data_IF_600518677890
#
_entry.id   IF_600518677890
#
_cell.length_a   1.000
_cell.length_b   1.000
_cell.length_c   1.000
_cell.angle_alpha   90.00
_cell.angle_beta   90.00
_cell.angle_gamma   90.00
#
_symmetry.space_group_name_H-M   'P 1'
#
loop_
_entity.id
_entity.type
_entity.pdbx_description
1 polymer ?
#
# COMPACT_ATOMS: atom_id res chain seq x y z
N UNK A 1 24.71 -10.77 11.97
CA UNK A 1 22.92 -10.96 11.77
C UNK A 1 22.35 -9.13 11.24
N UNK A 2 22.17 -9.30 10.38
CA UNK A 2 21.57 -7.83 9.68
C UNK A 2 20.08 -7.95 9.88
N UNK A 3 19.52 -7.48 11.00
CA UNK A 3 18.46 -6.79 11.40
C UNK A 3 17.69 -6.36 10.39
N UNK A 4 16.58 -6.69 9.55
CA UNK A 4 15.76 -6.24 9.11
C UNK A 4 14.65 -4.91 9.45
N UNK A 5 14.68 -3.87 8.50
CA UNK A 5 13.89 -2.89 8.61
C UNK A 5 12.87 -2.80 7.68
N UNK A 6 11.43 -3.15 7.92
CA UNK A 6 10.55 -2.86 7.23
C UNK A 6 10.18 -1.05 6.37
N UNK A 7 9.47 -1.68 5.47
CA UNK A 7 8.70 0.06 4.67
C UNK A 7 7.40 0.47 5.18
N UNK A 8 7.61 1.63 5.82
CA UNK A 8 6.46 2.32 6.42
C UNK A 8 6.24 3.47 5.27
N UNK A 9 5.27 3.39 4.28
CA UNK A 9 4.55 4.42 3.60
C UNK A 9 2.93 4.80 3.94
N UNK A 10 3.07 6.24 4.23
CA UNK A 10 1.87 7.02 4.97
C UNK A 10 1.00 7.53 4.14
N UNK A 11 -0.02 7.43 3.52
CA UNK A 11 -0.66 8.69 3.15
C UNK A 11 -2.06 9.15 3.46
N UNK A 12 -1.88 10.67 4.05
CA UNK A 12 -3.14 10.84 4.25
C UNK A 12 -3.47 12.11 3.32
N UNK A 13 -4.77 11.57 2.89
CA UNK A 13 -5.39 12.98 1.83
C UNK A 13 -6.47 13.04 3.00
N UNK A 14 -5.95 14.89 3.24
CA UNK A 14 -6.60 15.92 3.51
C UNK A 14 -7.02 16.71 2.24
N UNK A 15 -8.07 16.39 1.45
CA UNK A 15 -8.70 17.46 0.06
C UNK A 15 -9.73 17.93 0.87
N UNK A 16 -9.73 19.30 0.69
CA UNK A 16 -11.23 19.74 1.05
C UNK A 16 -12.18 19.91 0.23
N UNK A 17 -13.50 19.47 0.57
CA UNK A 17 -14.41 19.34 -0.05
C UNK A 17 -14.94 20.94 -0.67
N UNK A 18 -14.68 21.17 -1.77
CA UNK A 18 -15.26 22.26 -3.00
C UNK A 18 -15.12 21.98 -4.40
N UNK A 19 -15.43 21.36 -5.06
CA UNK A 19 -16.16 21.59 -6.35
C UNK A 19 -16.28 20.75 -7.19
N UNK A 20 -17.76 20.77 -7.39
CA UNK A 20 -18.46 19.60 -7.72
C UNK A 20 -17.94 19.49 -9.68
N UNK A 21 -17.55 18.49 -10.02
CA UNK A 21 -17.29 18.79 -11.85
C UNK A 21 -18.17 17.98 -11.69
N UNK A 22 -19.29 18.24 -12.74
CA UNK A 22 -20.15 17.69 -13.55
C UNK A 22 -20.09 16.49 -14.64
N UNK A 23 -20.09 15.43 -13.98
CA UNK A 23 -19.86 14.92 -15.07
C UNK A 23 -21.31 14.39 -15.67
N UNK A 24 -21.50 14.19 -17.17
CA UNK A 24 -22.70 14.09 -17.89
C UNK A 24 -23.16 12.73 -18.42
N UNK A 25 -23.72 12.06 -17.78
CA UNK A 25 -24.44 10.82 -18.54
C UNK A 25 -24.44 10.93 -19.97
N UNK A 26 -24.30 9.88 -20.56
CA UNK A 26 -24.15 9.44 -22.07
C UNK A 26 -24.56 7.78 -22.15
N UNK A 27 -25.69 7.74 -21.89
CA UNK A 27 -26.20 6.27 -22.21
C UNK A 27 -25.66 6.04 -23.28
N UNK A 28 -25.04 4.87 -23.94
CA UNK A 28 -25.26 3.98 -25.06
C UNK A 28 -25.50 2.92 -24.85
N UNK A 29 -26.07 2.47 -25.69
CA UNK A 29 -26.74 1.00 -25.88
C UNK A 29 -26.28 0.12 -26.10
N UNK A 30 -26.94 -1.45 -25.51
CA UNK A 30 -25.99 -2.60 -25.86
C UNK A 30 -26.09 -2.56 -26.77
N UNK A 31 -24.97 -3.60 -27.54
CA UNK A 31 -25.49 -4.69 -27.77
C UNK A 31 -23.90 -5.62 -28.24
N UNK A 32 -23.53 -6.50 -28.67
CA UNK A 32 -22.58 -7.54 -29.13
C UNK A 32 -21.89 -8.60 -28.50
N UNK A 33 -21.99 -9.86 -28.38
CA UNK A 33 -20.72 -10.69 -28.24
C UNK A 33 -19.60 -10.22 -28.88
N UNK A 34 -18.27 -10.35 -27.24
CA UNK A 34 -17.12 -10.71 -27.42
C UNK A 34 -16.19 -11.32 -26.30
N UNK A 35 -15.87 -12.54 -26.32
CA UNK A 35 -15.10 -13.51 -25.30
C UNK A 35 -14.09 -12.54 -25.36
N UNK A 36 -14.09 -11.80 -23.77
CA UNK A 36 -12.55 -10.74 -23.53
C UNK A 36 -12.01 -11.74 -22.78
N UNK A 37 -10.87 -11.66 -22.84
CA UNK A 37 -9.84 -12.40 -21.54
C UNK A 37 -10.00 -11.04 -21.05
N UNK A 38 -8.68 -11.30 -19.61
CA UNK A 38 -8.23 -10.29 -18.33
C UNK A 38 -8.21 -9.19 -18.95
N UNK A 39 -8.60 -7.66 -18.83
CA UNK A 39 -8.11 -6.55 -19.38
C UNK A 39 -7.09 -6.25 -18.64
N UNK A 40 -5.90 -6.04 -19.40
CA UNK A 40 -4.66 -6.27 -19.12
C UNK A 40 -4.87 -4.28 -18.27
N UNK A 41 -5.26 -3.91 -17.40
CA UNK A 41 -4.46 -3.35 -16.83
C UNK A 41 -3.60 -2.54 -16.93
N UNK A 42 -3.23 -1.63 -18.03
CA UNK A 42 -2.02 -0.86 -17.89
C UNK A 42 -2.16 0.38 -16.65
N UNK A 43 -1.08 0.17 -15.71
CA UNK A 43 -0.95 1.23 -14.75
C UNK A 43 -0.90 2.66 -15.48
N UNK A 44 -2.04 3.46 -15.39
CA UNK A 44 -2.22 4.38 -16.33
C UNK A 44 -1.06 4.95 -16.90
N UNK A 45 -0.98 5.44 -18.39
CA UNK A 45 -0.05 6.18 -19.13
C UNK A 45 0.52 7.56 -18.16
N UNK A 46 1.40 7.20 -17.32
CA UNK A 46 1.97 8.41 -16.29
C UNK A 46 1.90 10.05 -16.52
N UNK A 47 1.36 10.60 -15.63
CA UNK A 47 1.58 12.12 -16.05
C UNK A 47 2.87 12.00 -16.12
N UNK A 48 3.48 13.08 -16.67
CA UNK A 48 5.21 13.43 -16.88
C UNK A 48 5.45 13.66 -15.18
N UNK A 49 6.57 12.93 -14.98
CA UNK A 49 7.04 13.15 -13.96
C UNK A 49 6.57 14.52 -13.03
N UNK A 50 6.59 14.78 -12.12
CA UNK A 50 6.64 16.50 -12.23
C UNK A 50 7.92 16.38 -11.83
N UNK A 51 8.96 18.17 -12.61
CA UNK A 51 9.91 17.97 -12.53
C UNK A 51 10.86 17.57 -10.64
N UNK A 52 11.26 16.16 -10.47
CA UNK A 52 11.69 16.71 -8.84
C UNK A 52 12.46 18.15 -8.41
N UNK A 53 11.56 18.26 -7.66
CA UNK A 53 12.22 19.75 -6.98
C UNK A 53 13.60 19.51 -6.38
N UNK A 54 14.32 20.14 -6.55
CA UNK A 54 16.23 19.88 -6.47
C UNK A 54 16.48 20.04 -4.81
N UNK A 55 15.67 20.54 -4.27
CA UNK A 55 15.97 20.64 -2.56
C UNK A 55 14.68 20.68 -2.21
N UNK A 56 13.46 19.72 -2.56
CA UNK A 56 12.70 19.83 -1.25
C UNK A 56 12.29 18.41 -0.32
N UNK A 57 13.89 17.93 -0.12
CA UNK A 57 13.92 16.74 0.87
C UNK A 57 14.75 17.48 1.98
N UNK A 58 14.77 17.42 2.76
CA UNK A 58 15.20 18.08 4.28
C UNK A 58 15.56 17.04 5.36
N UNK A 59 16.39 16.92 5.97
CA UNK A 59 17.13 16.04 6.80
C UNK A 59 16.75 16.64 8.27
N UNK A 60 16.53 17.61 8.75
CA UNK A 60 16.72 18.28 9.72
C UNK A 60 16.53 20.09 9.99
N UNK A 61 18.17 19.75 9.66
CA UNK A 61 18.85 21.17 9.12
C UNK A 61 18.74 22.28 8.10
N UNK A 62 19.04 21.40 7.07
CA UNK A 62 19.00 22.13 5.93
C UNK A 62 18.32 21.10 4.27
N UNK A 63 17.85 22.03 3.40
CA UNK A 63 17.73 21.18 2.24
C UNK A 63 18.75 20.40 2.19
N UNK A 64 18.14 19.26 1.29
CA UNK A 64 19.26 18.32 0.43
C UNK A 64 18.39 17.57 -0.49
N UNK A 65 19.67 16.93 -1.19
CA UNK A 65 19.16 16.37 -2.64
C UNK A 65 17.77 15.03 -2.27
N UNK A 66 16.99 14.62 -2.65
CA UNK A 66 15.99 13.63 -2.60
C UNK A 66 17.07 12.48 -3.09
N UNK A 67 16.37 11.14 -2.25
CA UNK A 67 16.76 9.87 -2.35
C UNK A 67 16.39 9.36 -4.03
N UNK A 68 17.53 9.39 -4.81
CA UNK A 68 17.66 8.45 -5.86
C UNK A 68 17.16 7.28 -5.42
N UNK A 69 16.17 7.02 -5.89
CA UNK A 69 15.50 5.87 -5.92
C UNK A 69 16.05 4.76 -6.27
N UNK A 70 16.44 4.98 -7.34
CA UNK A 70 16.88 4.07 -8.82
C UNK A 70 18.42 3.94 -8.56
N UNK A 71 19.02 4.65 -8.40
CA UNK A 71 20.83 4.86 -7.71
C UNK A 71 20.44 3.67 -6.49
N UNK A 72 19.78 4.08 -5.32
CA UNK A 72 19.66 2.81 -4.58
C UNK A 72 18.82 1.19 -4.47
N UNK A 73 18.16 1.16 -5.62
CA UNK A 73 17.78 0.40 -6.14
C UNK A 73 18.49 -0.37 -7.01
N UNK A 74 19.83 -0.03 -7.46
CA UNK A 74 21.03 -0.69 -8.21
C UNK A 74 21.65 -1.70 -7.07
N UNK A 75 21.33 -1.19 -5.74
CA UNK A 75 22.03 -2.21 -4.73
C UNK A 75 21.82 -3.21 -4.19
N UNK A 76 20.11 -3.37 -4.25
CA UNK A 76 19.29 -4.23 -3.67
C UNK A 76 19.32 -5.74 -5.15
N UNK A 77 18.88 -6.73 -4.45
CA UNK A 77 18.71 -7.55 -5.34
C UNK A 77 17.41 -7.37 -6.97
N UNK A 78 18.12 -8.23 -7.84
CA UNK A 78 17.75 -8.12 -9.19
C UNK A 78 16.20 -8.94 -8.89
N UNK A 79 16.04 -10.12 -8.30
CA UNK A 79 14.87 -10.54 -8.52
C UNK A 79 14.31 -10.61 -6.65
N UNK A 80 14.33 -10.21 -5.94
CA UNK A 80 13.51 -10.35 -4.29
C UNK A 80 12.68 -10.88 -4.30
N UNK A 81 11.99 -11.26 -3.37
CA UNK A 81 10.72 -11.61 -3.01
C UNK A 81 10.30 -10.66 -2.04
N UNK A 82 9.20 -9.84 -2.50
CA UNK A 82 8.40 -8.83 -1.68
C UNK A 82 6.87 -9.13 -1.27
N UNK A 83 6.66 -8.02 -0.44
CA UNK A 83 5.50 -8.37 -0.20
C UNK A 83 4.96 -6.41 -0.04
N UNK A 84 3.30 -6.54 -0.23
CA UNK A 84 2.83 -5.08 -0.64
C UNK A 84 1.62 -5.68 0.75
N UNK A 85 1.74 -4.54 1.86
CA UNK A 85 0.84 -4.79 3.12
C UNK A 85 0.24 -3.77 3.26
N UNK A 86 -1.04 -4.28 3.65
CA UNK A 86 -2.24 -3.15 3.57
C UNK A 86 -2.51 -3.84 5.37
N UNK A 87 -3.56 -2.65 5.81
CA UNK A 87 -4.22 -3.44 7.24
C UNK A 87 -5.48 -2.37 7.23
N UNK A 88 -6.23 -3.31 8.32
CA UNK A 88 -8.00 -2.54 8.10
C UNK A 88 -8.16 -2.71 10.02
N UNK A 89 -8.81 -2.26 10.24
CA UNK A 89 -9.24 -2.08 11.94
C UNK A 89 -10.35 -1.96 11.87
N UNK A 90 -11.21 -2.46 13.14
CA UNK A 90 -12.52 -2.79 12.93
C UNK A 90 -13.46 -3.65 12.42
N UNK A 91 -14.54 -3.82 12.18
CA UNK A 91 -15.29 -4.50 11.37
C UNK A 91 -15.03 -4.63 10.15
N UNK A 92 -14.89 -5.38 9.15
CA UNK A 92 -14.90 -5.19 7.77
C UNK A 92 -16.06 -4.99 7.04
N UNK A 93 -15.70 -3.92 6.10
CA UNK A 93 -17.17 -3.43 5.10
C UNK A 93 -16.45 -3.84 3.81
N UNK A 94 -17.87 -3.72 3.40
CA UNK A 94 -18.38 -3.74 1.90
C UNK A 94 -17.17 -2.61 1.14
N UNK A 95 -16.68 -3.39 -0.30
CA UNK A 95 -15.96 -1.74 -0.93
C UNK A 95 -14.46 -1.03 -0.04
N UNK A 96 -13.84 -2.49 0.98
CA UNK A 96 -12.87 -1.87 2.02
C UNK A 96 -11.18 -2.00 1.21
N UNK A 97 -11.19 -2.62 0.10
CA UNK A 97 -10.27 -2.76 -1.67
C UNK A 97 -10.66 -1.59 -2.99
N UNK A 98 -10.48 -0.66 -2.79
CA UNK A 98 -11.30 0.27 -3.68
C UNK A 98 -10.24 0.20 -4.92
N UNK A 99 -9.03 -0.26 -4.69
CA UNK A 99 -7.89 -0.23 -6.11
C UNK A 99 -7.00 -1.05 -6.23
N UNK A 100 -7.51 -2.35 -5.33
CA UNK A 100 -7.25 -3.72 -5.84
C UNK A 100 -6.89 -3.92 -6.85
N UNK A 101 -7.12 -3.67 -7.77
CA UNK A 101 -6.78 -3.90 -9.12
C UNK A 101 -5.38 -3.10 -9.25
N UNK A 102 -5.32 -2.26 -9.34
CA UNK A 102 -3.99 -1.05 -9.29
C UNK A 102 -2.94 -1.82 -8.61
N UNK A 103 -3.01 -2.36 -7.34
CA UNK A 103 -2.27 -2.77 -6.53
C UNK A 103 -1.53 -4.11 -7.40
N UNK A 104 -2.94 -5.20 -7.58
CA UNK A 104 -2.36 -6.12 -8.24
C UNK A 104 -1.23 -6.19 -9.52
N UNK A 105 -1.65 -5.20 -10.30
CA UNK A 105 -0.78 -4.46 -11.01
C UNK A 105 0.92 -3.95 -10.94
N UNK A 106 0.66 -3.28 -9.78
CA UNK A 106 1.58 -2.93 -9.39
C UNK A 106 2.76 -4.24 -8.70
N UNK A 107 2.49 -5.11 -7.98
CA UNK A 107 2.36 -6.43 -7.69
C UNK A 107 3.11 -7.41 -8.67
N UNK A 108 2.36 -7.37 -9.63
CA UNK A 108 2.95 -8.06 -10.68
C UNK A 108 4.06 -7.29 -11.28
N UNK A 109 4.34 -6.08 -11.59
CA UNK A 109 5.83 -5.44 -11.90
C UNK A 109 6.42 -6.07 -10.97
N UNK A 110 6.37 -5.65 -9.43
CA UNK A 110 7.42 -5.99 -8.48
C UNK A 110 7.42 -7.61 -8.41
N UNK A 111 7.87 -8.35 -9.05
CA UNK A 111 8.02 -9.85 -9.32
C UNK A 111 6.93 -10.24 -8.65
N UNK A 112 5.96 -10.52 -8.55
CA UNK A 112 4.72 -11.24 -8.14
C UNK A 112 4.99 -10.59 -6.95
N UNK A 113 4.88 -9.25 -6.20
CA UNK A 113 4.80 -9.48 -4.80
C UNK A 113 3.62 -9.77 -4.16
N UNK A 114 3.70 -10.48 -3.24
CA UNK A 114 2.35 -10.96 -2.21
C UNK A 114 1.78 -9.98 -1.58
N UNK A 115 0.54 -10.11 -1.65
CA UNK A 115 -0.40 -8.95 -1.26
C UNK A 115 -1.19 -9.27 -0.12
N UNK A 116 -0.32 -8.50 1.38
CA UNK A 116 -1.28 -8.77 2.98
C UNK A 116 -2.40 -7.89 3.04
N UNK A 117 -3.37 -7.91 4.03
CA UNK A 117 -4.13 -7.54 5.16
C UNK A 117 -3.78 -8.32 6.38
N UNK A 118 -3.48 -7.31 6.59
CA UNK A 118 -3.47 -7.40 8.26
C UNK A 118 -4.64 -6.96 8.82
N UNK A 119 -5.25 -7.63 9.77
CA UNK A 119 -6.16 -7.50 10.86
C UNK A 119 -5.97 -7.89 12.25
N UNK A 120 -6.57 -7.84 12.92
CA UNK A 120 -6.94 -8.75 14.27
C UNK A 120 -7.83 -9.26 14.17
N UNK A 121 -7.73 -10.74 14.73
CA UNK A 121 -8.28 -11.71 14.86
C UNK A 121 -10.04 -11.54 15.18
N UNK A 122 -9.91 -10.80 16.35
CA UNK A 122 -11.64 -10.63 16.25
C UNK A 122 -12.11 -9.61 15.29
N UNK A 123 -11.40 -9.07 14.36
CA UNK A 123 -11.95 -8.27 13.45
C UNK A 123 -12.41 -9.37 12.27
N UNK A 124 -11.58 -9.85 11.75
CA UNK A 124 -11.23 -11.25 10.55
C UNK A 124 -12.58 -11.81 10.60
N UNK A 125 -12.94 -12.24 11.98
CA UNK A 125 -13.46 -13.56 12.32
C UNK A 125 -14.56 -12.96 11.66
N UNK A 126 -15.25 -11.95 11.92
CA UNK A 126 -16.26 -10.80 11.18
C UNK A 126 -17.06 -11.23 10.00
N UNK A 127 -15.89 -11.38 9.03
CA UNK A 127 -15.69 -11.18 7.54
C UNK A 127 -17.03 -12.46 6.91
N UNK A 128 -18.06 -11.58 6.18
CA UNK A 128 -19.05 -12.40 4.97
C UNK A 128 -17.81 -13.54 4.56
N UNK A 129 -19.01 -14.18 3.63
CA UNK A 129 -18.83 -15.08 2.78
C UNK A 129 -17.93 -13.84 1.26
N UNK A 130 -18.81 -13.05 0.80
CA UNK A 130 -18.32 -11.81 -0.23
C UNK A 130 -16.97 -11.64 -0.10
N UNK A 131 -16.48 -11.02 1.17
CA UNK A 131 -15.51 -10.38 1.61
C UNK A 131 -14.19 -11.71 1.70
N UNK A 132 -14.52 -12.04 1.96
CA UNK A 132 -13.46 -13.32 1.96
C UNK A 132 -13.65 -14.00 0.53
N UNK A 133 -14.18 -14.16 -0.50
CA UNK A 133 -14.13 -14.12 -2.16
C UNK A 133 -13.15 -13.13 -2.50
N UNK A 134 -13.61 -12.32 -2.30
CA UNK A 134 -13.11 -10.73 -2.81
C UNK A 134 -11.51 -10.63 -2.36
N UNK A 135 -10.90 -10.99 -1.20
CA UNK A 135 -9.29 -11.74 -1.34
C UNK A 135 -9.14 -12.71 -1.54
N UNK A 136 -9.80 -13.51 -2.44
CA UNK A 136 -9.04 -15.24 -3.08
C UNK A 136 -9.28 -14.64 -4.27
N UNK A 137 -10.28 -14.57 -4.79
CA UNK A 137 -10.49 -13.42 -6.38
C UNK A 137 -8.84 -12.30 -6.36
N UNK A 138 -8.63 -11.64 -5.47
CA UNK A 138 -7.47 -11.05 -5.45
C UNK A 138 -6.19 -11.04 -5.26
N UNK A 139 -6.26 -12.66 -4.41
CA UNK A 139 -4.73 -13.58 -3.97
C UNK A 139 -4.19 -12.52 -2.73
N UNK A 140 -5.16 -11.79 -2.25
CA UNK A 140 -5.22 -11.11 -0.89
C UNK A 140 -5.11 -11.71 0.26
N UNK A 141 -3.54 -12.12 1.17
CA UNK A 141 -3.45 -13.40 2.12
C UNK A 141 -4.01 -12.45 3.12
N UNK A 142 -4.41 -12.96 4.25
CA UNK A 142 -5.01 -12.67 5.76
C UNK A 142 -4.02 -12.62 6.36
N UNK A 143 -3.63 -11.73 6.71
CA UNK A 143 -2.25 -11.96 8.37
C UNK A 143 -3.13 -11.74 9.31
N UNK A 144 -3.58 -12.32 10.09
CA UNK A 144 -4.59 -11.94 11.44
C UNK A 144 -3.16 -11.95 12.45
N UNK A 145 -3.64 -10.95 13.10
CA UNK A 145 -2.28 -10.53 14.48
C UNK A 145 -3.89 -10.68 15.66
N UNK A 146 -3.06 -10.68 16.61
CA UNK A 146 -3.71 -10.92 18.01
C UNK A 146 -3.92 -9.15 18.76
N UNK A 147 -3.14 -8.32 18.26
CA UNK A 147 -3.26 -7.11 18.81
C UNK A 147 -3.03 -5.98 17.75
N UNK A 148 -3.87 -4.83 17.97
CA UNK A 148 -3.50 -3.46 16.87
C UNK A 148 -2.94 -2.45 17.88
N UNK A 149 -2.71 -2.57 19.23
CA UNK A 149 -2.09 -1.69 19.89
C UNK A 149 -1.60 -2.73 20.45
N UNK A 150 0.28 -2.59 21.09
CA UNK A 150 0.90 -3.31 22.26
C UNK A 150 -0.13 -3.76 23.51
N UNK A 151 -0.03 -5.01 23.80
CA UNK A 151 -0.61 -4.96 25.12
C UNK A 151 -0.45 -4.49 26.07
N UNK A 152 -0.82 -3.64 27.18
CA UNK A 152 -0.41 -2.80 28.14
C UNK A 152 0.21 -1.66 27.91
N UNK A 153 0.09 -1.21 26.27
CA UNK A 153 0.86 -0.15 26.50
C UNK A 153 0.49 1.37 27.33
N UNK A 154 1.12 2.38 27.77
CA UNK A 154 0.60 3.25 28.52
C UNK A 154 0.54 4.14 27.67
N UNK A 155 -0.21 4.97 27.87
CA UNK A 155 -0.68 6.71 27.25
C UNK A 155 -0.82 6.35 25.85
N UNK A 156 -2.07 5.51 25.00
CA UNK A 156 -2.54 6.01 23.92
C UNK A 156 -3.64 6.48 24.48
N UNK A 157 -3.93 7.88 23.73
CA UNK A 157 -5.59 8.32 23.34
C UNK A 157 -6.45 7.42 23.19
N UNK A 158 -8.01 7.56 24.12
CA UNK A 158 -9.09 6.95 23.20
C UNK A 158 -9.61 7.93 22.41
N UNK A 159 -9.15 7.58 21.47
CA UNK A 159 -9.96 8.10 19.95
C UNK A 159 -9.16 9.23 19.55
N UNK A 160 -9.10 9.10 18.34
CA UNK A 160 -8.46 10.21 17.33
C UNK A 160 -7.60 9.80 16.86
N UNK A 161 -6.67 10.49 15.50
CA UNK A 161 -5.34 10.00 14.92
C UNK A 161 -3.77 9.61 15.79
N UNK A 162 -3.76 9.05 15.89
CA UNK A 162 -2.44 8.11 16.70
C UNK A 162 -3.46 6.84 17.32
N UNK A 163 -3.45 5.96 16.88
CA UNK A 163 -4.46 4.58 17.42
C UNK A 163 -4.32 3.42 16.94
N UNK A 164 -5.08 2.56 17.36
CA UNK A 164 -5.35 1.37 16.69
C UNK A 164 -4.67 1.05 15.17
N UNK A 165 -5.25 2.28 14.54
CA UNK A 165 -5.04 2.42 13.01
C UNK A 165 -3.83 2.23 12.41
N UNK A 166 -3.08 3.22 13.39
CA UNK A 166 -1.12 3.02 12.88
C UNK A 166 -0.43 2.00 13.89
N UNK A 167 -1.23 1.75 15.12
CA UNK A 167 -0.28 0.56 15.72
C UNK A 167 -0.17 -0.58 15.05
N UNK A 168 -1.49 -0.74 14.45
CA UNK A 168 -1.51 -2.49 13.91
C UNK A 168 -0.97 -2.37 12.03
N UNK A 169 -0.78 -1.37 11.33
CA UNK A 169 1.00 -1.93 10.37
C UNK A 169 2.12 -1.95 10.88
N UNK A 170 2.47 -1.54 12.32
CA UNK A 170 3.69 -1.93 12.70
C UNK A 170 4.47 -3.12 12.45
N UNK A 171 3.06 -4.31 12.65
CA UNK A 171 3.29 -5.57 12.35
C UNK A 171 3.98 -6.40 10.95
N UNK A 172 4.03 -5.46 10.30
CA UNK A 172 4.47 -5.31 8.77
C UNK A 172 6.31 -5.58 9.20
N UNK A 173 7.18 -4.79 10.44
CA UNK A 173 8.37 -5.43 10.71
C UNK A 173 8.37 -6.41 11.02
N UNK A 174 7.74 -7.33 11.68
CA UNK A 174 7.72 -8.79 12.32
C UNK A 174 7.86 -9.67 10.88
N UNK A 175 7.46 -9.43 9.51
CA UNK A 175 7.08 -10.03 8.90
C UNK A 175 8.56 -10.99 8.36
N UNK A 176 9.07 -12.13 8.21
CA UNK A 176 10.03 -12.98 8.08
C UNK A 176 9.57 -13.68 5.98
N UNK A 177 10.88 -13.82 5.98
CA UNK A 177 10.73 -14.62 4.38
C UNK A 177 10.90 -13.38 3.46
N UNK A 178 10.91 -12.12 2.79
CA UNK A 178 10.65 -11.53 2.41
C UNK A 178 11.96 -10.45 2.31
N UNK A 179 12.48 -10.28 1.44
CA UNK A 179 13.75 -9.12 0.99
C UNK A 179 13.47 -7.61 1.12
N UNK A 180 11.90 -6.91 0.81
CA UNK A 180 11.88 -5.96 1.56
C UNK A 180 9.90 -6.24 1.38
N UNK A 181 9.49 -5.61 2.64
CA UNK A 181 8.27 -5.38 2.92
C UNK A 181 7.60 -4.01 3.00
N UNK A 182 6.73 -3.77 2.06
CA UNK A 182 6.26 -2.19 2.04
C UNK A 182 4.68 -2.19 2.18
N UNK A 183 4.52 -1.41 3.68
CA UNK A 183 3.17 -1.04 3.57
C UNK A 183 2.35 0.03 3.21
N UNK A 184 1.09 -0.10 2.60
CA UNK A 184 0.16 0.67 1.87
C UNK A 184 -1.07 1.14 2.82
N UNK A 185 -1.58 2.29 2.58
CA UNK A 185 -3.06 2.54 2.95
C UNK A 185 -3.69 2.11 2.00
N UNK A 186 -5.04 1.39 2.29
CA UNK A 186 -6.39 0.39 1.75
C UNK A 186 -6.96 1.20 0.48
N UNK A 187 -6.83 2.74 0.72
CA UNK A 187 -7.17 3.81 0.05
C UNK A 187 -6.22 4.30 -0.91
N UNK A 188 -5.15 3.83 -1.39
CA UNK A 188 -3.90 4.00 -2.27
C UNK A 188 -4.08 3.48 -3.49
N UNK A 189 -4.24 3.95 -4.19
CA UNK A 189 -3.74 4.04 -6.17
C UNK A 189 -2.75 3.65 -6.50
N UNK A 190 -2.14 2.68 -7.18
CA UNK A 190 -0.78 3.01 -7.68
C UNK A 190 -0.83 3.45 -9.11
N UNK A 191 0.08 4.36 -9.34
CA UNK A 191 0.23 4.88 -10.45
C UNK A 191 1.22 4.51 -11.39
N UNK A 192 1.88 3.78 -10.61
CA UNK A 192 3.20 3.41 -11.80
C UNK A 192 4.15 2.17 -10.86
N UNK A 193 5.26 1.72 -11.26
CA UNK A 193 6.20 0.34 -10.95
C UNK A 193 6.75 0.93 -9.48
N UNK A 194 6.83 0.03 -8.92
CA UNK A 194 6.92 0.41 -6.78
C UNK A 194 8.24 -0.47 -7.24
N UNK A 195 8.76 -1.39 -8.15
CA UNK A 195 9.89 -2.35 -7.98
C UNK A 195 11.17 -1.62 -7.36
N UNK A 196 11.54 -0.17 -8.05
CA UNK A 196 12.54 0.63 -7.45
C UNK A 196 12.44 0.47 -6.04
N UNK A 197 11.49 0.90 -5.22
CA UNK A 197 11.00 1.50 -3.75
C UNK A 197 11.63 -0.02 -3.12
N UNK A 198 10.94 -0.83 -3.19
CA UNK A 198 11.33 -2.00 -2.85
C UNK A 198 12.57 -3.29 -2.82
N UNK A 199 13.27 -2.54 -3.92
CA UNK A 199 14.43 -3.09 -4.40
C UNK A 199 15.74 -2.23 -2.82
N UNK A 200 15.42 -0.70 -3.47
CA UNK A 200 15.72 0.03 -2.45
C UNK A 200 15.96 -0.26 -1.20
N UNK A 201 14.63 -0.84 -0.64
CA UNK A 201 14.48 -1.17 0.93
C UNK A 201 15.04 -2.42 1.19
N UNK A 202 15.05 -3.51 0.10
CA UNK A 202 15.80 -4.79 0.31
C UNK A 202 17.52 -4.56 0.34
N UNK A 203 18.25 -3.38 0.08
CA UNK A 203 19.35 -3.01 0.46
C UNK A 203 19.92 -3.06 1.85
N UNK A 204 18.87 -3.14 2.81
CA UNK A 204 18.61 -3.08 4.36
C UNK A 204 18.50 -1.56 4.61
N UNK A 205 17.58 -0.87 4.03
CA UNK A 205 16.95 0.34 3.98
C UNK A 205 15.93 0.18 4.80
N UNK A 206 15.43 1.46 5.28
CA UNK A 206 14.14 1.54 6.28
C UNK A 206 13.78 3.05 4.96
N UNK A 207 12.60 2.69 4.60
CA UNK A 207 12.45 3.97 3.75
C UNK A 207 10.62 4.65 4.54
N UNK A 208 10.34 6.06 4.37
CA UNK A 208 9.33 5.93 4.65
C UNK A 208 8.93 7.30 4.33
N UNK A 209 8.23 8.15 4.07
CA UNK A 209 7.41 8.80 3.32
C UNK A 209 6.38 9.85 4.09
N UNK A 210 6.72 11.12 4.31
CA UNK A 210 5.47 11.72 5.26
C UNK A 210 4.30 11.94 3.86
N UNK A 211 3.40 11.87 3.87
CA UNK A 211 2.01 12.57 3.48
C UNK A 211 1.12 13.41 4.54
N UNK A 212 1.56 14.68 3.88
CA UNK A 212 0.94 16.02 4.18
C UNK A 212 -0.01 16.52 3.50
#
# INVERSE_FOLDING_TARGET
>A
VPRMLGLLVQASLLLPVHEAAKVSFLQHSMNSSGTQGPEHIELHQLPVVPKACPHCCYHGEKEVDCLDVDQCAAKGPANGKYAIVMSYFGKPRDGMLPYIQSMEAAAALANNADIFMVMMKSDSKHMTASQKELFQKHRVQLLDVDWDTPPNMKGYKEGGWCGHQDFIRLHVLGMEGYDAVAYYDTDIEFQGDITPVLRCAASGKFLSTNGG
#
